data_IF_652095341868
#
_entry.id   IF_652095341868
#
_cell.length_a   1.000
_cell.length_b   1.000
_cell.length_c   1.000
_cell.angle_alpha   90.00
_cell.angle_beta   90.00
_cell.angle_gamma   90.00
#
_symmetry.space_group_name_H-M   'P 1'
#
loop_
_entity.id
_entity.type
_entity.pdbx_description
1 polymer ?
#
# COMPACT_ATOMS: atom_id res chain seq x y z
N UNK A 1 -9.58 -22.50 9.30
CA UNK A 1 -7.98 -21.81 8.34
C UNK A 1 -8.38 -21.12 7.37
N UNK A 2 -7.61 -20.04 7.26
CA UNK A 2 -7.94 -18.75 5.86
C UNK A 2 -7.01 -19.26 4.77
N UNK A 3 -7.61 -18.93 3.74
CA UNK A 3 -7.30 -19.22 2.70
C UNK A 3 -6.02 -18.12 1.90
N UNK A 4 -4.93 -18.67 2.27
CA UNK A 4 -3.66 -17.51 2.08
C UNK A 4 -3.46 -17.35 0.64
N UNK A 5 -4.14 -18.38 -0.57
CA UNK A 5 -3.52 -17.98 -1.65
C UNK A 5 -4.36 -16.83 -2.34
N UNK A 6 -5.74 -17.15 -1.90
CA UNK A 6 -6.64 -16.16 -2.41
C UNK A 6 -6.14 -14.88 -2.16
N UNK A 7 -5.87 -14.99 -1.09
CA UNK A 7 -5.43 -13.30 -0.36
C UNK A 7 -4.32 -12.70 -1.43
N UNK A 8 -3.20 -13.72 -1.38
CA UNK A 8 -1.88 -13.59 -2.31
C UNK A 8 -2.13 -13.25 -3.56
N UNK A 9 -3.20 -13.98 -4.03
CA UNK A 9 -3.48 -13.68 -6.13
C UNK A 9 -4.50 -12.16 -5.89
N UNK A 10 -5.06 -11.58 -4.92
CA UNK A 10 -5.47 -10.44 -4.98
C UNK A 10 -4.56 -9.17 -4.69
N UNK A 11 -3.35 -9.87 -3.89
CA UNK A 11 -2.54 -8.80 -3.68
C UNK A 11 -1.18 -8.33 -4.93
N UNK A 12 -1.41 -9.49 -5.97
CA UNK A 12 -0.32 -9.74 -6.86
C UNK A 12 -1.11 -8.52 -8.08
N UNK A 13 -2.39 -8.66 -8.19
CA UNK A 13 -2.92 -8.06 -9.11
C UNK A 13 -3.26 -6.51 -8.47
N UNK A 14 -2.46 -5.82 -7.67
CA UNK A 14 -2.54 -4.67 -6.96
C UNK A 14 -2.09 -3.81 -8.32
N UNK A 15 -2.19 -2.32 -8.41
CA UNK A 15 -2.26 -1.27 -8.83
C UNK A 15 -0.22 -0.79 -7.92
N UNK A 16 0.56 -0.91 -8.62
CA UNK A 16 1.60 -0.04 -8.27
C UNK A 16 1.55 1.57 -8.49
N UNK A 17 2.00 2.13 -6.72
CA UNK A 17 1.84 3.49 -6.74
C UNK A 17 3.28 3.60 -6.13
N UNK A 18 3.78 4.63 -6.99
CA UNK A 18 5.54 5.09 -7.72
C UNK A 18 5.57 6.72 -6.61
N UNK A 19 4.72 7.22 -6.91
CA UNK A 19 4.61 8.88 -6.52
C UNK A 19 3.73 9.02 -5.97
N UNK A 20 4.03 9.94 -5.12
CA UNK A 20 3.02 11.05 -3.89
C UNK A 20 1.63 11.75 -5.23
N UNK A 21 2.14 11.60 -6.06
CA UNK A 21 0.73 12.89 -6.31
C UNK A 21 -0.12 11.44 -7.12
N UNK A 22 0.22 10.50 -7.39
CA UNK A 22 -0.32 9.13 -7.83
C UNK A 22 -1.20 8.83 -6.51
N UNK A 23 -0.44 8.46 -5.05
CA UNK A 23 -1.01 8.13 -4.00
C UNK A 23 -2.59 9.26 -3.79
N UNK A 24 -2.02 10.46 -3.70
CA UNK A 24 -3.28 11.68 -3.38
C UNK A 24 -4.28 11.46 -4.22
N UNK A 25 -4.10 11.13 -5.81
CA UNK A 25 -5.48 10.89 -6.85
C UNK A 25 -6.26 9.66 -6.68
N UNK A 26 -5.62 8.44 -5.51
CA UNK A 26 -6.30 7.30 -5.18
C UNK A 26 -7.50 7.96 -4.36
N UNK A 27 -7.49 8.77 -3.69
CA UNK A 27 -8.72 9.17 -2.36
C UNK A 27 -9.99 10.32 -3.10
N UNK A 28 -9.21 10.53 -4.39
CA UNK A 28 -10.02 11.56 -5.45
C UNK A 28 -11.89 10.47 -6.30
N UNK A 29 -10.95 9.08 -6.17
CA UNK A 29 -11.56 8.24 -6.67
C UNK A 29 -12.64 8.03 -6.15
N UNK A 30 -13.96 7.60 -7.36
CA UNK A 30 -15.33 7.42 -6.50
C UNK A 30 -15.40 6.13 -6.41
N UNK A 31 -14.72 4.71 -6.76
CA UNK A 31 -14.68 3.51 -6.90
C UNK A 31 -13.45 2.95 -5.96
N UNK A 32 -14.16 1.84 -4.72
CA UNK A 32 -13.10 1.67 -3.72
C UNK A 32 -12.84 0.38 -4.04
N UNK A 33 -12.77 -0.80 -2.99
CA UNK A 33 -12.27 -2.28 -3.32
C UNK A 33 -11.20 -2.09 -4.39
N UNK A 34 -10.10 -1.62 -4.05
CA UNK A 34 -8.99 -1.66 -5.08
C UNK A 34 -7.75 -2.00 -3.36
N UNK A 35 -6.94 -2.15 -4.34
CA UNK A 35 -5.11 -2.66 -3.78
C UNK A 35 -4.08 -1.83 -4.56
N UNK A 36 -3.64 -1.26 -3.81
CA UNK A 36 -2.47 -0.56 -4.09
C UNK A 36 -1.01 -0.87 -3.57
N UNK A 37 -0.38 -0.94 -4.59
CA UNK A 37 1.19 -1.58 -3.75
C UNK A 37 2.18 -0.52 -3.85
N UNK A 38 2.63 0.48 -2.70
CA UNK A 38 3.06 1.22 -2.77
C UNK A 38 5.17 0.75 -2.16
N UNK A 39 4.98 -0.58 -1.59
CA UNK A 39 6.97 -0.39 -1.28
C UNK A 39 6.47 -2.53 -1.38
N UNK A 40 7.81 -2.45 -1.52
CA UNK A 40 8.69 -4.13 -0.87
C UNK A 40 9.87 -3.82 -0.57
N UNK A 41 10.24 -3.95 1.15
CA UNK A 41 11.69 -3.92 1.26
C UNK A 41 11.09 -3.63 2.68
N UNK A 42 12.35 -3.22 3.67
CA UNK A 42 12.01 -2.60 4.79
C UNK A 42 11.82 -1.15 4.67
N UNK A 43 10.64 -1.21 4.85
CA UNK A 43 10.22 0.25 4.48
C UNK A 43 10.50 1.70 5.28
N UNK A 44 11.03 0.97 6.79
CA UNK A 44 11.25 2.21 7.89
C UNK A 44 12.55 2.28 7.86
N UNK A 45 13.39 1.68 7.05
CA UNK A 45 14.59 2.65 6.89
C UNK A 45 14.93 2.84 5.00
N UNK A 46 14.05 2.19 4.44
CA UNK A 46 13.68 2.92 3.13
C UNK A 46 13.38 4.26 3.21
N UNK A 47 12.57 4.24 3.69
CA UNK A 47 11.76 6.06 3.85
C UNK A 47 12.89 6.89 4.29
N UNK A 48 13.71 6.67 4.90
CA UNK A 48 14.88 8.03 5.59
C UNK A 48 15.67 8.09 4.07
N UNK A 49 15.51 7.24 3.26
CA UNK A 49 15.99 7.65 1.99
C UNK A 49 15.03 8.33 0.55
N UNK A 50 14.33 8.15 0.83
CA UNK A 50 13.31 8.56 -0.56
C UNK A 50 12.14 9.05 0.43
N UNK A 51 12.52 10.52 -0.57
CA UNK A 51 11.49 11.47 0.49
C UNK A 51 10.13 11.40 -0.16
N UNK A 52 10.22 10.43 -1.52
CA UNK A 52 8.63 10.25 -2.24
C UNK A 52 7.89 9.33 -1.34
N UNK A 53 8.74 7.93 -1.05
CA UNK A 53 8.83 6.95 -0.29
C UNK A 53 7.56 7.33 1.21
N UNK A 54 8.64 8.21 1.73
CA UNK A 54 8.29 8.69 3.20
C UNK A 54 6.43 9.63 3.03
N UNK A 55 6.57 10.42 1.75
CA UNK A 55 4.91 11.09 1.45
C UNK A 55 4.25 9.82 1.16
N UNK A 56 4.19 9.11 0.86
CA UNK A 56 3.41 8.08 -0.17
C UNK A 56 3.08 7.53 1.90
N UNK A 57 3.78 6.95 2.30
CA UNK A 57 3.62 6.01 3.69
C UNK A 57 2.69 7.25 4.27
N UNK A 58 3.51 8.17 4.89
CA UNK A 58 2.36 9.42 5.65
C UNK A 58 1.42 9.21 5.59
N UNK A 59 0.91 9.49 4.23
CA UNK A 59 -0.34 9.60 3.47
C UNK A 59 -1.53 8.35 3.70
N UNK A 60 -0.98 7.64 3.15
CA UNK A 60 -1.30 6.17 3.30
C UNK A 60 -2.02 6.11 4.78
N UNK A 61 -0.79 6.51 5.91
CA UNK A 61 -1.13 6.14 7.85
C UNK A 61 -2.33 6.80 8.01
N UNK A 62 -1.78 8.08 7.19
CA UNK A 62 -2.91 9.32 7.34
C UNK A 62 -4.35 8.92 7.66
N UNK A 63 -4.18 8.36 6.32
CA UNK A 63 -5.79 8.04 5.97
C UNK A 63 -6.46 6.88 6.30
N UNK A 64 -5.18 6.01 6.80
CA UNK A 64 -6.28 4.53 7.43
C UNK A 64 -6.22 5.52 9.24
N UNK A 65 -5.79 6.18 9.13
CA UNK A 65 -5.96 6.60 10.94
C UNK A 65 -7.11 7.21 11.16
N UNK A 66 -8.15 7.63 9.64
CA UNK A 66 -9.50 8.50 9.81
C UNK A 66 -10.33 7.77 9.09
N UNK A 67 -10.29 6.41 8.85
CA UNK A 67 -10.83 5.50 8.45
C UNK A 67 -11.19 5.23 6.97
N UNK A 68 -10.48 6.40 6.39
CA UNK A 68 -10.95 5.81 4.70
C UNK A 68 -9.77 5.10 3.80
N UNK A 69 -9.02 4.43 4.70
CA UNK A 69 -8.45 2.90 3.51
C UNK A 69 -7.87 2.30 5.03
N UNK A 70 -7.11 1.04 4.26
CA UNK A 70 -6.78 0.59 5.33
C UNK A 70 -5.03 -0.13 5.02
N UNK A 71 -3.98 0.09 5.53
CA UNK A 71 -2.76 -0.56 5.01
C UNK A 71 -2.44 -1.66 5.63
N UNK A 72 -1.69 -2.48 4.91
CA UNK A 72 -1.76 -3.57 4.90
C UNK A 72 0.22 -4.32 4.53
N UNK A 73 0.74 -4.65 5.50
CA UNK A 73 1.67 -5.93 4.98
C UNK A 73 1.77 -7.46 5.25
N UNK A 74 2.24 -7.59 4.25
CA UNK A 74 2.29 -8.77 3.70
C UNK A 74 3.85 -9.68 2.89
N UNK A 75 4.03 -10.67 3.05
CA UNK A 75 5.17 -11.44 3.30
C UNK A 75 4.63 -12.16 1.87
N UNK A 76 5.43 -11.61 0.43
CA UNK A 76 5.25 -12.49 -0.41
C UNK A 76 6.66 -12.68 -1.30
N UNK A 77 6.50 -14.66 -1.15
CA UNK A 77 8.01 -14.64 -1.90
C UNK A 77 9.53 -14.06 -0.80
N UNK A 78 8.98 -13.99 0.36
CA UNK A 78 10.21 -14.00 1.03
C UNK A 78 10.20 -12.60 1.33
N UNK A 79 9.70 -11.59 1.00
CA UNK A 79 9.79 -10.07 0.52
C UNK A 79 8.42 -9.07 1.28
N UNK A 80 9.28 -8.30 2.01
CA UNK A 80 7.86 -7.66 2.46
C UNK A 80 7.51 -6.92 2.06
N UNK A 81 6.02 -6.81 1.69
CA UNK A 81 5.20 -5.74 0.77
C UNK A 81 3.94 -5.16 1.40
N UNK A 82 3.98 -3.57 1.44
CA UNK A 82 3.27 -2.61 1.42
C UNK A 82 1.91 -2.38 0.92
N UNK A 83 0.75 -2.61 1.07
CA UNK A 83 -0.26 -2.06 0.26
C UNK A 83 -1.32 -1.38 1.02
N UNK A 84 -2.15 -0.70 0.33
CA UNK A 84 -2.99 0.40 0.37
C UNK A 84 -4.58 0.13 0.45
N UNK A 85 -5.30 -0.96 1.29
CA UNK A 85 -6.63 -1.16 0.47
C UNK A 85 -7.61 0.26 0.81
N UNK A 86 -7.95 0.52 -0.41
CA UNK A 86 -9.15 1.40 -0.71
C UNK A 86 -10.59 1.77 -1.01
#
# INVERSE_FOLDING_TARGET
>A
MYTVNNSDSVYKDSIRVRTYEHANAIFSEKKKSKIYHYHTGALAADRERNDELDKISHLFYRMADIGKCEVVQKMINKDCCYFCRY
#
